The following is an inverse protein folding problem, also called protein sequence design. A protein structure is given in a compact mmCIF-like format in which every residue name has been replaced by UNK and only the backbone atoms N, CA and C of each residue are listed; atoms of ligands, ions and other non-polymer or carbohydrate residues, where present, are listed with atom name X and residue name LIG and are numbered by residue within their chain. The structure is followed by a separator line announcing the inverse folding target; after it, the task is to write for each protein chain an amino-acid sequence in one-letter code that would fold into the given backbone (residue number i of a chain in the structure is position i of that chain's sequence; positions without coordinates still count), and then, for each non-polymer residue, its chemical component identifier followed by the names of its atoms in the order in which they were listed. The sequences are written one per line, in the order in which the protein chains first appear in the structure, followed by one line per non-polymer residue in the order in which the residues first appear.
data_IF_672792190310
#
_entry.id   IF_672792190310
#
_cell.length_a   1.000
_cell.length_b   1.000
_cell.length_c   1.000
_cell.angle_alpha   90.00
_cell.angle_beta   90.00
_cell.angle_gamma   90.00
#
_symmetry.space_group_name_H-M   'P 1'
#
loop_
_entity.id
_entity.type
_entity.pdbx_description
1 polymer ?
#
# COMPACT_ATOMS: atom_id res chain seq x y z
N UNK A 1 -14.41 8.30 10.77
CA UNK A 1 -14.08 7.57 12.17
C UNK A 1 -13.31 9.16 12.75
N UNK A 2 -14.32 9.24 14.12
CA UNK A 2 -13.65 9.90 15.20
C UNK A 2 -12.76 10.06 15.94
N UNK A 3 -12.09 11.14 15.86
CA UNK A 3 -10.89 11.85 16.74
C UNK A 3 -10.17 10.72 17.41
N UNK A 4 -8.87 10.36 17.51
CA UNK A 4 -8.30 9.80 18.29
C UNK A 4 -8.83 10.05 19.75
N UNK A 5 -9.57 9.19 20.39
CA UNK A 5 -10.04 9.48 21.86
C UNK A 5 -9.07 9.40 22.92
N UNK A 6 -8.74 10.46 23.43
CA UNK A 6 -7.86 10.62 24.36
C UNK A 6 -8.62 10.56 25.68
N UNK A 7 -8.03 10.31 26.77
CA UNK A 7 -8.85 10.75 28.17
C UNK A 7 -9.06 12.36 27.67
N UNK A 8 -10.27 12.76 28.83
CA UNK A 8 -10.69 14.10 29.34
C UNK A 8 -9.36 14.89 29.44
N UNK A 9 -8.50 15.71 28.65
CA UNK A 9 -7.65 16.73 29.34
C UNK A 9 -6.23 15.61 28.74
N UNK A 10 -6.28 14.78 28.14
CA UNK A 10 -4.93 13.84 27.44
C UNK A 10 -4.43 14.20 26.34
N UNK A 11 -3.73 13.58 26.08
CA UNK A 11 -2.41 13.71 24.80
C UNK A 11 -2.56 11.80 23.65
N UNK A 12 -2.00 11.84 23.01
CA UNK A 12 -2.02 10.88 22.25
C UNK A 12 -1.18 10.06 22.61
N UNK A 13 -0.17 10.62 23.28
CA UNK A 13 0.64 9.81 24.53
C UNK A 13 0.37 8.92 25.08
N UNK A 14 -0.87 9.37 26.04
CA UNK A 14 -2.08 8.61 26.61
C UNK A 14 -2.31 7.68 26.34
N UNK A 15 -2.26 7.23 24.57
CA UNK A 15 -3.18 6.06 24.07
C UNK A 15 -1.89 5.08 23.86
N UNK A 16 -1.03 5.15 24.04
CA UNK A 16 0.44 3.94 23.68
C UNK A 16 -0.01 3.18 24.56
N UNK A 17 -0.08 1.53 24.03
CA UNK A 17 0.44 0.83 24.55
C UNK A 17 1.86 0.47 25.39
N UNK A 18 2.66 0.88 24.98
CA UNK A 18 4.07 1.25 25.67
C UNK A 18 4.40 2.59 25.45
N UNK A 19 5.26 3.36 26.46
CA UNK A 19 5.84 4.17 26.29
C UNK A 19 7.46 4.09 26.19
N UNK A 20 8.27 4.60 25.15
CA UNK A 20 9.53 4.74 25.64
C UNK A 20 10.60 5.48 26.83
N UNK A 21 9.42 6.22 27.82
CA UNK A 21 9.94 6.02 28.76
C UNK A 21 9.97 5.08 29.73
N UNK A 22 8.62 3.88 29.96
CA UNK A 22 8.43 2.96 30.33
C UNK A 22 9.40 1.84 29.87
N UNK A 23 10.37 1.80 28.86
CA UNK A 23 10.99 0.56 28.51
C UNK A 23 12.35 0.30 28.98
N UNK A 24 12.39 -0.65 30.04
CA UNK A 24 13.42 -1.33 31.00
C UNK A 24 14.77 -1.63 30.45
N UNK A 25 15.58 -0.42 30.81
CA UNK A 25 16.81 -0.76 30.61
C UNK A 25 17.51 -1.05 31.67
N UNK A 26 18.34 -2.34 31.51
CA UNK A 26 19.57 -2.85 32.41
C UNK A 26 20.66 -2.31 32.32
N UNK A 27 20.99 -0.98 33.70
CA UNK A 27 21.92 -0.45 33.39
C UNK A 27 23.36 -1.53 34.01
N UNK A 28 22.99 -2.43 34.71
CA UNK A 28 24.25 -3.81 35.21
C UNK A 28 24.83 -4.04 34.56
N UNK A 29 23.88 -4.79 33.06
CA UNK A 29 23.64 -5.53 32.15
C UNK A 29 24.17 -4.87 30.78
N UNK A 30 25.05 -4.24 30.57
CA UNK A 30 25.41 -3.30 29.20
C UNK A 30 24.30 -2.62 28.88
N UNK A 31 23.06 -2.04 29.89
CA UNK A 31 21.75 -1.35 29.00
C UNK A 31 21.06 -2.19 28.22
N UNK A 32 20.83 -3.44 28.85
CA UNK A 32 20.09 -4.51 27.94
C UNK A 32 18.99 -3.74 28.23
N UNK A 33 18.03 -3.67 26.81
CA UNK A 33 16.81 -3.26 26.58
C UNK A 33 15.35 -4.28 26.33
N UNK A 34 14.89 -4.65 26.74
CA UNK A 34 13.62 -5.43 27.18
C UNK A 34 13.19 -5.37 25.76
N UNK A 35 13.43 -6.58 25.33
CA UNK A 35 12.35 -7.06 23.62
C UNK A 35 10.87 -6.76 23.74
N UNK A 36 10.51 -6.95 24.49
CA UNK A 36 8.43 -6.89 24.24
C UNK A 36 7.78 -5.22 24.23
N UNK A 37 8.91 -4.94 25.35
CA UNK A 37 8.51 -3.63 25.87
C UNK A 37 9.01 -2.57 24.46
N UNK A 38 10.20 -2.50 24.17
CA UNK A 38 10.75 -1.68 23.13
C UNK A 38 9.75 -2.39 21.74
N UNK A 39 9.56 -3.11 21.25
CA UNK A 39 8.64 -3.13 20.43
C UNK A 39 7.02 -2.88 20.41
N UNK A 40 6.76 -3.14 22.00
CA UNK A 40 5.53 -2.59 22.07
C UNK A 40 5.53 -0.89 21.72
N UNK A 41 6.65 0.06 22.33
CA UNK A 41 6.59 1.07 22.26
C UNK A 41 7.06 1.91 21.15
N UNK A 42 7.97 0.60 20.06
CA UNK A 42 7.87 0.93 18.60
C UNK A 42 6.71 0.79 18.12
N UNK A 43 5.48 -0.01 18.35
CA UNK A 43 4.59 0.07 17.27
C UNK A 43 3.52 1.08 17.97
N UNK A 44 3.57 1.62 19.38
CA UNK A 44 2.75 2.63 20.04
C UNK A 44 3.49 4.04 18.99
N UNK A 45 4.30 4.22 18.55
CA UNK A 45 4.92 5.22 18.05
C UNK A 45 4.70 5.38 16.79
N UNK A 46 3.93 4.42 15.97
CA UNK A 46 3.14 4.21 14.52
C UNK A 46 2.21 5.31 14.76
N UNK A 47 1.43 5.19 15.47
CA UNK A 47 0.29 5.68 15.75
C UNK A 47 0.11 7.01 15.46
N UNK A 48 1.06 7.79 15.88
CA UNK A 48 1.43 9.44 15.73
C UNK A 48 1.25 9.90 14.24
N UNK A 49 1.82 8.94 13.42
CA UNK A 49 1.88 8.71 12.00
C UNK A 49 0.00 8.09 11.17
N UNK A 50 -0.68 7.75 11.98
CA UNK A 50 -1.71 6.89 11.82
C UNK A 50 -2.82 8.35 12.09
N UNK A 51 -2.73 9.52 12.66
CA UNK A 51 -3.65 10.64 12.65
C UNK A 51 -4.14 11.23 11.47
N UNK A 52 -5.55 11.32 11.42
CA UNK A 52 -6.14 11.81 10.26
C UNK A 52 -5.94 13.84 10.26
N UNK A 53 -5.60 14.17 9.20
CA UNK A 53 -5.41 16.08 8.65
C UNK A 53 -6.10 16.07 7.99
N UNK A 54 -6.95 16.66 8.46
CA UNK A 54 -8.10 17.21 7.42
C UNK A 54 -6.99 18.04 6.13
N UNK A 55 -7.03 17.15 5.32
CA UNK A 55 -6.13 18.09 4.00
C UNK A 55 -7.35 19.11 3.88
N UNK A 56 -6.96 20.49 3.71
CA UNK A 56 -7.92 21.67 3.21
C UNK A 56 -8.28 21.68 1.70
N UNK A 57 -9.64 21.28 1.76
CA UNK A 57 -10.40 21.03 0.48
C UNK A 57 -10.47 22.67 -0.17
N UNK A 58 -9.60 22.90 -1.25
CA UNK A 58 -10.51 23.34 -2.35
C UNK A 58 -11.40 22.74 -2.86
N UNK A 59 -12.48 23.83 -2.76
CA UNK A 59 -13.91 23.74 -3.11
C UNK A 59 -14.03 23.05 -4.77
N UNK A 60 -15.16 21.78 -4.57
CA UNK A 60 -16.41 22.21 -5.63
C UNK A 60 -16.69 20.17 -5.04
N UNK A 61 -18.32 20.72 -5.19
CA UNK A 61 -19.63 20.21 -3.78
C UNK A 61 -20.04 18.77 -4.40
N UNK A 62 -20.10 18.32 -3.36
CA UNK A 62 -21.85 17.05 -3.21
C UNK A 62 -22.24 16.50 -4.36
N UNK A 63 -22.75 14.89 -4.55
CA UNK A 63 -23.22 14.42 -3.60
C UNK A 63 -23.24 12.53 -3.03
N UNK A 64 -23.88 12.78 -2.10
CA UNK A 64 -23.89 11.09 -1.54
C UNK A 64 -24.37 10.08 -2.06
N UNK A 65 -24.04 8.99 -1.43
CA UNK A 65 -24.80 7.82 -0.81
C UNK A 65 -23.97 7.03 0.16
N UNK A 66 -23.85 6.91 1.57
CA UNK A 66 -23.30 6.01 2.42
C UNK A 66 -23.15 4.50 1.51
N UNK A 67 -21.67 4.05 1.86
CA UNK A 67 -20.65 3.59 2.86
C UNK A 67 -21.88 2.40 3.46
N UNK A 68 -21.06 1.27 2.62
CA UNK A 68 -21.54 0.04 3.30
C UNK A 68 -20.53 -0.97 2.74
N UNK A 69 -19.98 -1.64 4.01
CA UNK A 69 -19.91 -2.47 4.19
C UNK A 69 -18.13 -3.00 3.57
N UNK A 70 -17.14 -3.09 3.66
CA UNK A 70 -16.74 -3.33 5.14
C UNK A 70 -14.83 -3.65 5.05
N UNK A 71 -14.19 -3.05 4.74
CA UNK A 71 -12.80 -2.78 4.56
C UNK A 71 -12.50 -1.95 6.11
N UNK A 72 -13.50 -2.24 7.51
CA UNK A 72 -14.18 -1.11 8.32
C UNK A 72 -13.74 -0.37 9.21
N UNK A 73 -12.85 -0.50 9.35
CA UNK A 73 -12.33 0.36 10.37
C UNK A 73 -10.48 0.36 9.92
N UNK A 74 -10.09 1.96 10.11
CA UNK A 74 -8.55 2.58 9.96
C UNK A 74 -7.93 2.30 8.56
N UNK A 75 -7.93 3.47 7.96
CA UNK A 75 -7.31 4.93 8.52
C UNK A 75 -7.51 5.89 7.59
N UNK A 76 -8.67 6.60 7.76
CA UNK A 76 -9.33 7.89 6.99
C UNK A 76 -8.59 9.24 7.44
N UNK A 77 -7.81 9.55 5.99
CA UNK A 77 -7.80 11.05 5.75
C UNK A 77 -6.72 11.47 5.98
N UNK A 78 -5.71 10.84 6.24
CA UNK A 78 -4.21 12.41 6.48
C UNK A 78 -2.72 11.11 6.83
N UNK A 79 -3.04 9.86 6.20
CA UNK A 79 -1.74 8.92 6.68
C UNK A 79 -0.92 9.07 5.37
N UNK A 80 -1.27 9.59 3.84
CA UNK A 80 -0.72 9.45 2.91
C UNK A 80 0.78 9.90 3.24
N UNK A 81 1.33 11.08 3.40
CA UNK A 81 2.74 11.11 3.86
C UNK A 81 3.68 10.27 4.81
N UNK A 82 2.37 9.67 5.52
CA UNK A 82 3.63 9.20 6.63
C UNK A 82 3.79 7.49 6.40
N UNK A 83 2.68 6.81 5.27
CA UNK A 83 2.59 5.77 5.33
C UNK A 83 3.92 4.78 5.02
N UNK A 84 4.37 5.38 4.22
CA UNK A 84 6.04 4.50 3.72
C UNK A 84 7.02 4.77 5.13
N UNK A 85 6.84 5.62 6.20
CA UNK A 85 7.46 5.36 7.16
C UNK A 85 7.12 4.35 8.36
N UNK A 86 5.75 4.36 8.05
CA UNK A 86 4.61 3.92 9.18
C UNK A 86 5.32 2.14 8.65
N UNK A 87 4.85 2.24 7.16
CA UNK A 87 5.05 0.26 6.61
C UNK A 87 6.70 0.31 6.94
N UNK A 88 7.67 0.76 6.90
CA UNK A 88 8.56 0.60 6.98
C UNK A 88 8.87 0.00 8.71
N UNK A 89 8.83 0.65 9.58
CA UNK A 89 8.78 0.54 10.78
C UNK A 89 7.89 -0.51 11.10
N UNK A 90 6.25 -0.77 10.78
CA UNK A 90 5.58 -1.75 11.00
C UNK A 90 6.32 -3.33 10.18
N UNK A 91 7.05 -3.22 9.37
CA UNK A 91 7.73 -4.48 8.63
C UNK A 91 8.46 -4.92 9.33
N UNK A 92 9.55 -4.28 10.09
CA UNK A 92 10.20 -4.54 10.75
C UNK A 92 9.98 -4.50 12.49
N UNK A 93 9.53 -4.28 12.77
CA UNK A 93 8.70 -4.96 14.14
C UNK A 93 7.57 -6.09 13.68
N UNK A 94 7.29 -6.54 12.41
CA UNK A 94 6.30 -7.75 12.48
C UNK A 94 7.25 -8.73 11.90
N UNK A 95 8.31 -8.72 10.91
CA UNK A 95 9.19 -9.66 10.85
C UNK A 95 10.19 -10.28 11.98
N UNK A 96 10.05 -9.58 13.65
CA UNK A 96 10.69 -10.51 14.39
C UNK A 96 10.22 -11.13 15.79
N UNK A 97 8.79 -11.22 15.80
CA UNK A 97 7.87 -12.10 16.90
C UNK A 97 8.21 -13.58 16.81
N UNK A 98 9.33 -14.40 15.94
CA UNK A 98 10.01 -14.95 16.12
C UNK A 98 10.86 -15.42 16.15
N UNK A 99 10.83 -14.95 18.09
CA UNK A 99 12.20 -15.36 18.94
C UNK A 99 12.08 -16.20 19.97
N UNK A 100 12.98 -16.89 19.12
CA UNK A 100 13.25 -18.82 19.95
C UNK A 100 13.66 -18.16 21.42
N UNK A 101 13.78 -19.27 22.52
CA UNK A 101 14.48 -18.94 23.73
C UNK A 101 15.87 -18.36 23.83
N UNK A 102 15.86 -17.29 24.52
CA UNK A 102 17.23 -16.20 24.91
C UNK A 102 16.71 -14.92 24.16
N UNK A 103 15.90 -14.48 23.85
CA UNK A 103 16.15 -13.40 23.32
C UNK A 103 15.07 -12.16 24.67
N UNK A 104 15.37 -12.27 25.31
CA UNK A 104 14.44 -11.53 26.66
C UNK A 104 14.99 -9.88 26.38
N UNK A 105 16.24 -9.87 26.07
CA UNK A 105 16.70 -8.52 25.12
C UNK A 105 17.24 -8.08 24.28
N UNK A 106 16.79 -6.97 23.33
CA UNK A 106 17.59 -7.21 22.18
C UNK A 106 19.33 -7.10 21.68
N UNK A 107 19.96 -6.97 22.49
CA UNK A 107 21.20 -7.36 22.87
C UNK A 107 20.93 -8.59 22.72
N UNK A 108 20.93 -9.45 23.54
CA UNK A 108 20.97 -10.86 23.87
C UNK A 108 20.08 -11.65 22.52
N UNK A 109 19.57 -11.29 21.81
CA UNK A 109 18.70 -11.54 20.28
C UNK A 109 19.88 -11.34 19.42
N UNK A 110 20.18 -10.26 19.46
CA UNK A 110 20.95 -10.24 18.70
C UNK A 110 22.39 -10.71 18.35
N UNK A 111 22.64 -11.24 19.41
CA UNK A 111 24.19 -12.09 20.06
C UNK A 111 23.99 -13.48 20.03
N UNK A 112 22.50 -13.99 19.90
CA UNK A 112 21.97 -15.22 19.91
C UNK A 112 21.91 -15.09 18.35
N UNK A 113 21.28 -14.98 17.48
CA UNK A 113 20.85 -14.55 15.64
C UNK A 113 22.33 -14.81 15.24
N UNK A 114 23.36 -13.76 15.66
CA UNK A 114 24.57 -14.04 14.91
C UNK A 114 25.70 -15.25 14.95
N UNK A 115 25.64 -16.04 15.70
CA UNK A 115 25.43 -17.04 16.88
C UNK A 115 25.12 -18.10 15.75
N UNK A 116 24.12 -18.35 15.56
CA UNK A 116 23.39 -19.04 14.61
C UNK A 116 23.64 -18.93 13.69
N UNK A 117 24.76 -17.61 12.80
CA UNK A 117 24.89 -17.12 11.57
C UNK A 117 23.55 -16.53 11.17
N UNK A 118 22.52 -16.28 11.36
CA UNK A 118 21.60 -15.92 11.23
C UNK A 118 21.55 -14.34 11.11
N UNK A 119 21.11 -14.05 10.57
CA UNK A 119 20.96 -12.10 10.81
C UNK A 119 19.43 -11.44 10.37
N UNK A 120 18.85 -11.75 9.94
CA UNK A 120 17.24 -11.10 9.57
C UNK A 120 16.66 -10.30 10.74
N UNK A 121 16.51 -11.01 12.29
CA UNK A 121 16.27 -9.96 13.10
C UNK A 121 17.39 -8.64 13.65
N UNK A 122 18.75 -9.40 13.34
CA UNK A 122 19.78 -8.24 13.24
C UNK A 122 19.54 -7.24 12.70
N UNK A 123 19.47 -6.99 11.21
CA UNK A 123 19.04 -6.51 10.01
C UNK A 123 17.39 -5.95 10.52
N UNK A 124 16.11 -6.38 10.89
CA UNK A 124 15.28 -5.58 11.25
C UNK A 124 15.66 -4.77 12.16
N UNK A 125 16.50 -4.65 13.35
CA UNK A 125 16.87 -4.09 14.19
C UNK A 125 17.29 -2.76 13.81
N UNK A 126 18.19 -3.08 12.73
CA UNK A 126 19.00 -2.01 11.97
C UNK A 126 18.62 -0.81 11.61
N UNK A 127 17.10 -1.46 11.01
CA UNK A 127 16.28 -0.79 10.23
C UNK A 127 15.54 -0.18 10.77
N UNK A 128 15.03 -0.74 11.84
CA UNK A 128 14.14 0.07 12.73
C UNK A 128 14.78 0.94 13.66
N UNK A 129 15.85 0.75 14.24
CA UNK A 129 16.52 1.95 14.99
C UNK A 129 16.82 2.88 14.01
N UNK A 130 16.99 2.96 12.60
CA UNK A 130 17.12 3.90 11.40
C UNK A 130 16.00 4.49 11.71
N UNK A 131 14.55 4.06 11.45
CA UNK A 131 13.05 4.43 11.25
C UNK A 131 13.47 5.71 12.74
N UNK A 132 13.55 4.90 13.50
CA UNK A 132 13.14 5.27 15.23
C UNK A 132 14.18 6.50 15.44
N UNK A 133 15.44 7.10 14.99
CA UNK A 133 16.09 7.52 14.97
C UNK A 133 15.63 9.07 14.06
N UNK A 134 15.17 8.76 13.17
CA UNK A 134 14.51 9.68 11.74
C UNK A 134 13.52 10.42 12.63
N UNK A 135 12.51 9.52 13.09
CA UNK A 135 11.30 10.27 13.66
C UNK A 135 11.66 10.77 15.24
N UNK A 136 12.55 10.70 16.15
CA UNK A 136 13.22 11.07 16.97
C UNK A 136 13.73 12.48 16.73
N UNK A 137 14.98 12.46 15.50
CA UNK A 137 14.98 13.66 14.93
C UNK A 137 14.61 14.63 14.10
N UNK A 138 13.46 14.57 13.95
CA UNK A 138 12.21 15.19 12.94
C UNK A 138 11.57 15.85 14.10
N UNK A 139 11.09 15.33 14.90
CA UNK A 139 10.32 15.95 16.32
C UNK A 139 10.68 16.61 17.31
N UNK A 140 12.03 15.88 17.94
CA UNK A 140 12.68 16.92 18.50
C UNK A 140 12.99 18.42 17.83
N UNK A 141 13.79 17.64 16.54
CA UNK A 141 13.60 19.33 16.08
C UNK A 141 12.27 20.12 15.65
N UNK A 142 11.05 19.73 15.52
CA UNK A 142 9.64 20.42 15.64
C UNK A 142 9.58 21.20 16.62
N UNK A 143 9.61 20.08 17.50
CA UNK A 143 9.56 20.69 19.08
C UNK A 143 10.35 21.71 19.52
N UNK A 144 11.38 21.66 19.27
CA UNK A 144 12.42 22.99 19.69
C UNK A 144 12.16 24.09 18.91
N UNK A 145 11.48 24.19 17.83
CA UNK A 145 11.61 24.81 16.63
C UNK A 145 10.07 25.58 16.23
N UNK A 146 9.22 26.35 16.86
CA UNK A 146 7.91 26.69 16.81
C UNK A 146 7.26 27.36 15.85
N UNK A 147 8.85 27.93 15.21
CA UNK A 147 8.03 28.45 13.65
C UNK A 147 8.73 27.34 12.25
N UNK A 148 9.17 26.05 12.51
CA UNK A 148 9.50 25.13 11.60
C UNK A 148 7.98 24.36 11.03
N UNK A 149 8.04 24.13 9.76
CA UNK A 149 7.10 23.29 9.40
C UNK A 149 7.61 21.46 9.58
N UNK A 150 6.67 21.25 9.62
CA UNK A 150 6.89 19.62 9.78
C UNK A 150 7.84 18.85 8.57
N UNK A 151 7.09 18.90 7.22
CA UNK A 151 8.11 19.15 6.54
C UNK A 151 9.68 19.13 5.99
N UNK A 152 9.78 20.67 6.97
CA UNK A 152 11.26 20.49 6.73
C UNK A 152 12.10 19.72 7.95
N UNK A 153 11.35 20.00 9.15
CA UNK A 153 12.09 18.92 10.11
C UNK A 153 11.97 18.16 9.76
N UNK A 154 11.25 17.16 9.00
CA UNK A 154 11.72 15.42 8.49
C UNK A 154 12.16 15.72 7.69
N UNK A 155 12.60 15.92 6.15
CA UNK A 155 13.73 16.71 5.24
C UNK A 155 15.30 16.58 5.86
N UNK A 156 15.11 17.61 6.75
CA UNK A 156 16.52 17.86 7.81
C UNK A 156 16.54 16.65 8.52
N UNK A 157 16.03 15.59 9.18
CA UNK A 157 16.25 14.52 10.06
C UNK A 157 16.25 13.69 8.86
N UNK A 158 15.72 13.15 7.70
CA UNK A 158 15.88 12.23 6.65
C UNK A 158 17.59 12.47 5.56
N UNK A 159 17.91 13.52 5.72
CA UNK A 159 18.60 13.70 5.39
C UNK A 159 20.19 12.97 6.59
N UNK A 160 19.80 13.50 7.63
CA UNK A 160 20.60 12.90 8.74
C UNK A 160 20.50 11.42 9.04
N UNK A 161 19.78 10.70 8.81
CA UNK A 161 19.83 8.96 9.30
C UNK A 161 19.52 8.38 8.15
N UNK A 162 18.10 8.27 7.30
CA UNK A 162 17.91 7.09 5.97
C UNK A 162 18.79 7.50 4.85
N UNK A 163 18.37 8.69 4.44
CA UNK A 163 18.73 9.19 3.09
C UNK A 163 20.05 8.52 2.98
N UNK A 164 21.44 8.54 3.64
CA UNK A 164 22.69 7.74 3.03
C UNK A 164 22.32 5.79 2.62
N UNK A 165 20.97 5.74 3.69
CA UNK A 165 21.03 4.17 3.37
C UNK A 165 19.97 3.92 2.40
N UNK A 166 19.17 4.86 1.84
CA UNK A 166 18.17 4.52 1.00
C UNK A 166 18.80 4.05 -0.83
N UNK A 167 18.28 3.44 -1.83
CA UNK A 167 18.72 3.22 -3.10
C UNK A 167 18.34 4.71 -3.84
N UNK A 168 18.76 4.67 -4.77
CA UNK A 168 18.83 6.09 -5.63
C UNK A 168 16.97 5.77 -6.40
N UNK A 169 16.23 4.90 -6.65
CA UNK A 169 14.92 4.54 -6.77
C UNK A 169 13.91 5.17 -5.29
N UNK A 170 14.28 4.87 -4.02
CA UNK A 170 13.79 4.91 -2.61
C UNK A 170 14.16 6.68 -2.20
N UNK A 171 15.27 7.34 -2.22
CA UNK A 171 15.38 8.19 -2.43
C UNK A 171 14.34 9.19 -2.88
N UNK A 172 13.73 9.47 -4.22
CA UNK A 172 12.81 10.14 -4.65
C UNK A 172 11.28 10.16 -3.77
N UNK A 173 11.27 8.91 -4.02
CA UNK A 173 9.79 8.09 -3.11
C UNK A 173 9.78 8.93 -1.70
N UNK A 174 10.64 8.75 -0.85
CA UNK A 174 10.48 9.32 0.59
C UNK A 174 10.95 11.41 0.18
N UNK A 175 11.07 11.55 -0.77
CA UNK A 175 11.41 13.21 -0.60
C UNK A 175 10.02 13.36 -1.02
N UNK A 176 9.16 13.01 -1.87
CA UNK A 176 7.82 13.04 -2.25
C UNK A 176 6.78 13.12 -0.98
N UNK A 177 7.11 11.70 -0.16
CA UNK A 177 6.32 11.55 1.03
C UNK A 177 6.40 12.89 1.76
N UNK A 178 7.58 13.41 2.18
CA UNK A 178 7.76 14.45 3.52
C UNK A 178 7.25 16.12 2.60
N UNK A 179 7.21 15.72 1.12
CA UNK A 179 6.84 17.09 1.10
C UNK A 179 5.21 17.14 1.05
N UNK A 180 4.50 15.70 1.32
CA UNK A 180 3.10 15.78 1.34
C UNK A 180 2.62 16.09 3.81
N UNK A 181 3.87 16.24 4.03
CA UNK A 181 3.73 16.03 5.78
C UNK A 181 2.43 17.26 5.55
N UNK A 182 1.33 17.26 6.78
CA UNK A 182 0.83 17.84 7.14
C UNK A 182 1.50 19.45 7.59
N UNK A 183 0.57 20.07 7.37
CA UNK A 183 0.74 21.58 8.36
C UNK A 183 0.99 21.39 9.87
N UNK A 184 2.37 21.83 10.08
CA UNK A 184 2.37 21.94 11.78
C UNK A 184 1.41 22.12 12.61
N UNK A 185 0.23 23.19 12.68
CA UNK A 185 -0.47 23.31 13.58
C UNK A 185 -1.59 22.41 13.37
N UNK A 186 -1.92 21.63 12.28
CA UNK A 186 -3.05 20.61 11.96
C UNK A 186 -2.39 19.73 12.53
N UNK A 187 -0.82 19.01 12.70
CA UNK A 187 -0.30 18.05 13.33
C UNK A 187 -0.25 18.21 14.80
N UNK A 188 -0.27 19.29 15.39
CA UNK A 188 -0.42 19.67 16.77
C UNK A 188 -1.61 19.25 17.51
N UNK A 189 -2.92 19.79 16.79
CA UNK A 189 -4.49 19.84 16.95
C UNK A 189 -4.86 18.52 17.28
N UNK A 190 -3.81 17.36 16.79
CA UNK A 190 -4.40 16.18 16.53
C UNK A 190 -3.81 15.10 17.70
N UNK A 191 -2.58 15.54 18.55
CA UNK A 191 -2.13 14.90 19.42
C UNK A 191 -2.61 15.66 20.59
N UNK A 192 -3.35 16.74 20.99
CA UNK A 192 -4.07 16.87 22.06
C UNK A 192 -4.68 17.81 21.68
N UNK A 193 -5.45 18.64 22.70
CA UNK A 193 -6.04 19.77 22.60
C UNK A 193 -5.19 20.95 23.39
N UNK A 194 -3.92 20.75 24.28
CA UNK A 194 -3.24 21.57 24.84
C UNK A 194 -2.08 21.65 24.07
N UNK A 195 -1.93 22.23 22.87
CA UNK A 195 -0.29 22.05 22.23
C UNK A 195 0.53 22.40 23.37
N UNK A 196 0.54 23.24 24.26
CA UNK A 196 1.43 23.15 25.67
C UNK A 196 1.82 22.16 26.09
N UNK A 197 1.18 20.81 26.73
CA UNK A 197 0.94 20.28 27.33
C UNK A 197 1.64 18.81 26.69
N UNK A 198 1.08 19.10 24.74
CA UNK A 198 1.46 17.62 24.03
C UNK A 198 2.88 18.19 23.65
N UNK A 199 3.59 19.40 23.58
CA UNK A 199 4.75 19.47 23.47
C UNK A 199 5.73 19.53 24.33
N UNK A 200 5.15 19.51 25.80
CA UNK A 200 6.04 19.29 27.05
C UNK A 200 6.04 17.76 27.18
N UNK A 201 4.92 16.89 27.12
CA UNK A 201 5.24 15.65 27.23
C UNK A 201 5.60 14.41 26.29
N UNK A 202 6.06 15.52 24.69
CA UNK A 202 6.47 14.76 23.55
C UNK A 202 7.91 15.35 23.79
N UNK A 203 8.31 16.21 24.45
CA UNK A 203 10.06 16.31 24.91
C UNK A 203 10.85 15.51 26.06
N UNK A 204 9.72 14.97 26.86
CA UNK A 204 10.20 13.84 27.91
C UNK A 204 10.27 12.56 26.87
N UNK A 205 9.18 12.06 26.22
CA UNK A 205 9.01 11.18 25.40
C UNK A 205 9.71 10.93 24.50
N UNK A 206 10.14 12.36 23.51
CA UNK A 206 11.61 11.55 22.96
C UNK A 206 12.99 12.01 23.77
N UNK A 207 12.95 12.32 24.56
CA UNK A 207 14.21 12.65 25.50
C UNK A 207 14.55 10.86 25.66
N UNK A 208 13.53 10.35 26.04
CA UNK A 208 13.74 8.78 26.69
C UNK A 208 13.87 8.00 25.00
N UNK A 209 12.89 7.99 23.96
CA UNK A 209 13.27 7.76 22.76
C UNK A 209 14.60 8.11 22.23
N UNK A 210 15.09 9.28 22.33
CA UNK A 210 16.41 9.57 22.01
C UNK A 210 17.59 8.22 23.20
N UNK A 211 17.43 8.07 24.19
CA UNK A 211 18.42 7.37 24.57
C UNK A 211 18.31 5.96 24.68
N UNK A 212 17.29 5.84 23.81
CA UNK A 212 16.87 4.11 23.74
C UNK A 212 18.00 3.90 22.27
N UNK A 213 17.53 4.83 21.25
CA UNK A 213 18.28 4.79 20.18
C UNK A 213 19.56 4.75 20.39
N UNK A 214 20.39 5.58 21.25
CA UNK A 214 21.75 5.75 21.11
C UNK A 214 22.05 4.40 22.09
N UNK A 215 21.72 4.24 23.06
CA UNK A 215 22.00 2.87 23.44
C UNK A 215 21.92 1.60 22.27
N UNK A 216 21.11 1.74 21.29
CA UNK A 216 21.08 0.48 20.29
C UNK A 216 21.91 1.08 19.37
N UNK A 217 22.11 2.40 18.91
CA UNK A 217 22.97 2.84 17.60
C UNK A 217 24.57 2.25 18.28
N UNK A 218 25.08 2.66 19.58
CA UNK A 218 26.33 2.32 20.70
C UNK A 218 26.61 0.37 20.26
N UNK A 219 25.10 -0.16 20.74
CA UNK A 219 25.31 -1.65 20.78
C UNK A 219 25.67 -1.91 18.88
N UNK A 220 25.01 -1.28 18.06
CA UNK A 220 25.27 -2.25 16.90
C UNK A 220 26.71 -1.37 16.23
N UNK A 221 26.89 -0.75 16.58
CA UNK A 221 28.07 -0.35 16.16
C UNK A 221 29.63 -1.36 17.31
N UNK A 222 29.30 -1.69 17.43
CA UNK A 222 30.33 -3.19 18.04
C UNK A 222 30.72 -4.11 17.18
N UNK A 223 31.75 -4.55 17.32
CA UNK A 223 32.35 -5.87 16.21
C UNK A 223 31.28 -6.92 16.61
N UNK A 224 30.63 -6.90 17.83
CA UNK A 224 29.67 -8.17 18.68
C UNK A 224 28.05 -8.41 17.92
N UNK A 225 27.81 -6.96 17.63
CA UNK A 225 26.73 -6.54 16.76
C UNK A 225 26.78 -6.21 15.09
N UNK A 226 27.72 -6.44 14.55
CA UNK A 226 28.38 -6.45 13.56
C UNK A 226 28.27 -7.51 13.02
N UNK A 227 27.44 -7.70 12.06
CA UNK A 227 27.64 -8.83 11.00
C UNK A 227 29.00 -9.04 10.80
N UNK A 228 29.76 -10.08 10.69
CA UNK A 228 31.16 -10.34 10.47
C UNK A 228 31.31 -10.21 9.04
N UNK A 229 30.94 -9.53 8.36
CA UNK A 229 31.65 -8.85 7.01
C UNK A 229 32.03 -7.56 6.22
N UNK A 230 33.14 -7.27 7.37
CA UNK A 230 34.28 -6.56 6.61
C UNK A 230 34.77 -7.11 5.49
N UNK A 231 34.02 -7.02 4.17
CA UNK A 231 34.17 -6.52 2.90
C UNK A 231 33.50 -5.46 2.23
N UNK A 232 34.20 -4.27 2.07
CA UNK A 232 33.95 -3.65 0.92
C UNK A 232 33.01 -4.01 -0.08
N UNK A 233 32.51 -5.16 -0.13
CA UNK A 233 31.85 -4.89 -1.47
C UNK A 233 30.55 -4.12 -1.30
N UNK A 234 30.54 -3.22 -2.52
CA UNK A 234 29.08 -2.53 -2.53
C UNK A 234 27.86 -3.45 -2.20
N UNK A 235 26.77 -3.32 -1.29
CA UNK A 235 26.29 -4.46 -0.70
C UNK A 235 24.76 -4.42 -1.96
N UNK A 236 25.37 -4.22 -3.41
CA UNK A 236 24.39 -4.91 -4.32
C UNK A 236 23.64 -6.20 -4.13
N UNK A 237 23.86 -6.66 -3.23
CA UNK A 237 23.50 -7.94 -2.65
C UNK A 237 22.67 -8.49 -1.59
N UNK A 238 21.00 -8.62 -1.34
CA UNK A 238 20.83 -8.74 0.08
C UNK A 238 20.41 -8.02 0.77
N UNK A 239 20.30 -6.30 0.37
CA UNK A 239 18.73 -6.24 0.96
C UNK A 239 17.88 -6.59 0.44
N UNK A 240 16.68 -7.61 0.95
CA UNK A 240 15.64 -7.81 0.61
C UNK A 240 14.97 -6.08 -0.06
N UNK A 241 15.57 -6.48 -1.27
CA UNK A 241 14.80 -5.12 -2.48
C UNK A 241 13.64 -6.42 -3.09
N UNK A 242 13.27 -5.76 -2.86
CA UNK A 242 11.34 -6.30 -2.97
C UNK A 242 11.87 -6.83 -4.76
N UNK A 243 12.49 -7.84 -5.28
CA UNK A 243 12.08 -8.45 -6.35
C UNK A 243 10.97 -7.98 -7.35
N UNK A 244 10.81 -7.12 -7.97
CA UNK A 244 9.31 -6.77 -8.68
C UNK A 244 9.33 -7.55 -10.35
N UNK A 245 8.51 -7.73 -10.80
CA UNK A 245 8.96 -7.83 -12.28
C UNK A 245 8.78 -6.43 -13.30
N UNK A 246 9.64 -6.34 -13.48
CA UNK A 246 10.33 -5.32 -14.44
C UNK A 246 8.97 -4.67 -15.27
N UNK A 247 8.55 -3.39 -15.19
CA UNK A 247 7.54 -2.61 -15.54
C UNK A 247 7.72 -1.47 -16.54
N UNK A 248 7.17 -1.36 -17.28
CA UNK A 248 7.49 -0.51 -18.82
C UNK A 248 6.13 0.55 -18.63
N UNK A 249 6.29 1.39 -19.48
CA UNK A 249 5.13 2.41 -19.92
C UNK A 249 4.46 2.36 -20.89
N UNK A 250 2.73 2.32 -20.71
CA UNK A 250 2.40 2.68 -22.32
C UNK A 250 0.96 3.29 -21.88
N UNK A 251 0.51 4.29 -23.18
CA UNK A 251 -1.02 5.11 -22.49
C UNK A 251 -2.17 3.66 -23.11
N UNK A 252 -1.68 2.65 -23.80
CA UNK A 252 -2.52 1.32 -23.89
C UNK A 252 -1.85 -0.10 -23.04
N UNK A 253 -2.72 -0.56 -23.01
CA UNK A 253 -2.50 -2.31 -21.81
C UNK A 253 -3.90 -2.89 -22.46
N UNK A 254 -3.24 -4.44 -22.67
CA UNK A 254 -3.96 -5.77 -22.56
C UNK A 254 -4.38 -5.98 -20.77
N UNK A 255 -5.62 -6.34 -20.33
CA UNK A 255 -5.70 -6.73 -19.23
C UNK A 255 -5.24 -8.54 -19.59
N UNK A 256 -4.55 -8.67 -18.86
CA UNK A 256 -4.34 -10.34 -18.92
C UNK A 256 -4.40 -11.12 -17.40
N UNK A 257 -4.95 -12.32 -17.34
CA UNK A 257 -5.66 -13.14 -16.51
C UNK A 257 -4.30 -13.63 -15.29
N UNK A 258 -4.16 -13.53 -14.30
CA UNK A 258 -3.75 -13.66 -13.14
C UNK A 258 -4.00 -14.33 -12.48
N UNK A 259 -3.92 -15.98 -12.18
CA UNK A 259 -4.86 -16.90 -11.17
C UNK A 259 -3.94 -16.73 -9.85
N UNK A 260 -4.84 -16.63 -8.39
CA UNK A 260 -4.22 -15.93 -7.47
C UNK A 260 -4.37 -16.98 -6.53
N UNK A 261 -4.81 -18.10 -7.13
CA UNK A 261 -4.00 -19.59 -6.09
C UNK A 261 -4.47 -20.87 -7.64
N UNK A 262 -3.05 -21.01 -8.21
CA UNK A 262 -2.87 -21.88 -9.68
C UNK A 262 -3.68 -23.29 -9.34
N UNK A 263 -3.94 -23.30 -8.02
CA UNK A 263 -4.50 -24.96 -7.51
C UNK A 263 -6.08 -24.53 -7.67
N UNK A 264 -6.52 -23.98 -8.08
CA UNK A 264 -7.79 -23.68 -8.44
C UNK A 264 -8.07 -22.91 -9.96
N UNK A 265 -7.34 -22.95 -10.89
CA UNK A 265 -7.52 -22.41 -11.87
C UNK A 265 -8.41 -23.45 -12.94
N UNK A 266 -9.55 -23.15 -13.88
CA UNK A 266 -10.38 -23.71 -13.97
C UNK A 266 -10.08 -25.14 -15.27
N UNK A 267 -10.75 -25.37 -15.93
CA UNK A 267 -10.65 -26.53 -16.84
C UNK A 267 -11.23 -26.07 -18.03
N UNK A 268 -10.70 -25.81 -19.08
CA UNK A 268 -9.66 -25.36 -19.09
C UNK A 268 -9.02 -24.58 -18.87
N UNK A 269 -7.09 -24.40 -18.34
CA UNK A 269 -6.70 -22.78 -17.53
C UNK A 269 -7.50 -21.81 -18.27
N UNK A 270 -7.61 -20.57 -17.47
CA UNK A 270 -7.71 -19.57 -17.69
C UNK A 270 -6.90 -18.41 -17.64
N UNK A 271 -5.52 -18.86 -16.78
CA UNK A 271 -4.68 -18.29 -16.60
C UNK A 271 -3.52 -17.99 -18.02
N UNK A 272 -3.09 -16.09 -17.75
CA UNK A 272 -2.98 -15.64 -18.94
C UNK A 272 -3.75 -15.62 -20.04
N UNK A 273 -5.21 -15.49 -19.80
CA UNK A 273 -6.24 -15.33 -21.18
C UNK A 273 -6.13 -13.92 -20.96
N UNK A 274 -7.07 -13.39 -21.86
CA UNK A 274 -7.16 -12.07 -22.23
C UNK A 274 -8.29 -11.22 -22.07
N UNK A 275 -8.43 -10.14 -20.96
CA UNK A 275 -9.63 -9.76 -20.59
C UNK A 275 -10.66 -8.84 -22.00
N UNK A 276 -11.36 -9.57 -22.06
CA UNK A 276 -12.36 -9.04 -23.43
C UNK A 276 -13.68 -8.84 -22.57
N UNK A 277 -15.03 -8.53 -24.03
CA UNK A 277 -16.22 -8.48 -24.17
C UNK A 277 -17.09 -9.10 -25.00
N UNK A 278 -18.15 -9.42 -24.53
CA UNK A 278 -19.37 -10.17 -25.45
C UNK A 278 -20.39 -9.36 -25.25
N UNK A 279 -20.73 -8.92 -26.79
CA UNK A 279 -22.00 -8.09 -26.89
C UNK A 279 -23.69 -8.57 -26.20
N UNK A 280 -24.20 -7.67 -25.63
CA UNK A 280 -25.54 -8.54 -25.02
C UNK A 280 -26.48 -7.34 -25.21
N UNK A 281 -26.33 -6.13 -25.91
CA UNK A 281 -27.18 -5.23 -25.84
C UNK A 281 -26.59 -3.60 -26.84
N UNK A 282 -27.28 -3.27 -27.38
CA UNK A 282 -27.31 -2.12 -27.86
C UNK A 282 -26.40 -1.23 -26.64
N UNK A 283 -25.09 -0.83 -26.79
CA UNK A 283 -24.24 -0.35 -25.91
C UNK A 283 -23.60 -1.00 -24.44
N UNK A 284 -24.49 -2.44 -24.43
CA UNK A 284 -24.27 -3.24 -23.28
C UNK A 284 -23.19 -4.25 -23.89
N UNK A 285 -22.00 -4.88 -22.96
CA UNK A 285 -21.24 -5.82 -23.18
C UNK A 285 -20.80 -6.47 -21.75
N UNK A 286 -21.47 -7.97 -21.59
CA UNK A 286 -20.56 -8.96 -20.48
C UNK A 286 -19.06 -8.87 -20.63
N UNK A 287 -18.37 -9.05 -19.19
CA UNK A 287 -16.72 -8.88 -19.64
C UNK A 287 -16.29 -10.29 -19.15
N UNK A 288 -15.78 -10.98 -20.53
CA UNK A 288 -14.88 -12.40 -20.38
C UNK A 288 -13.78 -12.66 -20.22
N UNK A 289 -13.58 -13.16 -20.34
CA UNK A 289 -11.79 -13.93 -20.39
C UNK A 289 -11.73 -14.43 -22.15
N UNK A 290 -10.66 -14.45 -23.00
CA UNK A 290 -10.48 -15.27 -23.89
C UNK A 290 -9.40 -15.58 -24.19
N UNK A 291 -8.64 -17.07 -24.71
CA UNK A 291 -7.84 -17.37 -24.89
C UNK A 291 -6.93 -17.04 -26.46
N UNK A 292 -7.89 -16.17 -27.61
CA UNK A 292 -7.36 -15.47 -28.31
C UNK A 292 -6.91 -14.28 -27.93
N UNK A 293 -5.83 -13.75 -28.04
CA UNK A 293 -5.52 -12.24 -27.48
C UNK A 293 -5.92 -11.29 -28.53
N UNK A 294 -5.86 -11.35 -29.87
CA UNK A 294 -6.55 -10.84 -30.85
C UNK A 294 -7.74 -9.99 -30.78
N UNK A 295 -8.67 -10.97 -29.81
CA UNK A 295 -10.16 -10.16 -29.93
C UNK A 295 -9.67 -9.28 -27.98
N UNK A 296 -9.06 -9.10 -27.42
CA UNK A 296 -8.70 -8.50 -26.57
C UNK A 296 -8.89 -6.85 -27.16
N UNK A 297 -9.63 -6.09 -25.98
CA UNK A 297 -9.49 -5.03 -26.20
C UNK A 297 -8.41 -4.11 -26.03
N UNK A 298 -7.88 -3.07 -26.54
CA UNK A 298 -6.73 -1.71 -25.71
C UNK A 298 -7.80 -1.24 -24.95
N UNK A 299 -6.97 -1.19 -23.43
CA UNK A 299 -7.83 -0.21 -22.23
C UNK A 299 -6.43 0.96 -22.28
N UNK A 300 -6.91 1.79 -21.96
CA UNK A 300 -6.00 2.86 -21.07
C UNK A 300 -6.80 3.99 -20.22
N UNK A 301 -6.28 4.30 -19.24
CA UNK A 301 -6.30 5.15 -17.97
C UNK A 301 -6.89 6.87 -18.65
N UNK A 302 -7.61 7.03 -18.08
CA UNK A 302 -8.05 8.55 -18.29
C UNK A 302 -8.35 9.38 -17.11
N UNK A 303 -7.56 10.56 -17.18
CA UNK A 303 -7.78 11.17 -16.30
C UNK A 303 -6.89 11.97 -15.83
N UNK A 304 -7.11 13.41 -15.11
CA UNK A 304 -5.41 14.03 -14.60
C UNK A 304 -4.53 12.79 -13.65
N UNK A 305 -3.42 13.27 -13.45
CA UNK A 305 -2.90 12.68 -12.45
C UNK A 305 -3.18 12.56 -11.16
N UNK A 306 -4.31 13.78 -11.02
CA UNK A 306 -4.77 13.62 -9.38
C UNK A 306 -5.58 12.49 -9.52
N UNK A 307 -6.63 12.35 -10.48
CA UNK A 307 -7.94 11.73 -10.37
C UNK A 307 -7.61 10.18 -10.43
N UNK A 308 -6.14 9.85 -11.50
CA UNK A 308 -5.55 8.68 -11.64
C UNK A 308 -5.16 8.34 -10.20
N UNK A 309 -4.40 9.05 -9.56
CA UNK A 309 -3.95 9.12 -7.60
C UNK A 309 -4.93 8.57 -7.04
N UNK A 310 -6.11 9.29 -7.25
CA UNK A 310 -6.89 8.70 -6.28
C UNK A 310 -8.32 7.78 -6.89
N UNK A 311 -8.36 7.21 -7.54
CA UNK A 311 -9.19 6.30 -8.59
C UNK A 311 -10.32 6.92 -9.12
N UNK A 312 -10.43 7.99 -9.04
CA UNK A 312 -11.40 8.63 -9.66
C UNK A 312 -11.10 9.24 -11.23
N UNK A 313 -9.86 8.66 -12.06
CA UNK A 313 -9.69 8.19 -12.96
C UNK A 313 -10.75 7.24 -13.65
N UNK A 314 -10.67 6.94 -15.28
CA UNK A 314 -11.69 5.72 -15.54
C UNK A 314 -10.76 5.09 -16.69
N UNK A 315 -10.81 3.78 -16.78
CA UNK A 315 -10.18 2.73 -17.09
C UNK A 315 -11.70 2.44 -18.25
N UNK A 316 -10.90 2.87 -19.70
CA UNK A 316 -11.80 2.98 -21.05
C UNK A 316 -11.19 2.24 -21.62
N UNK A 317 -12.04 1.97 -23.27
CA UNK A 317 -11.25 1.40 -24.55
C UNK A 317 -12.14 1.87 -25.51
N UNK A 318 -12.01 2.09 -26.98
CA UNK A 318 -12.27 2.85 -27.70
C UNK A 318 -13.34 1.32 -28.76
N UNK A 319 -14.68 1.89 -28.31
CA UNK A 319 -15.28 1.05 -29.07
C UNK A 319 -16.94 1.54 -29.87
N UNK A 320 -17.02 0.92 -31.01
CA UNK A 320 -17.99 1.24 -31.85
C UNK A 320 -17.95 1.87 -33.21
N UNK A 321 -18.63 2.45 -34.14
CA UNK A 321 -18.90 3.08 -35.54
C UNK A 321 -19.71 4.16 -35.04
N UNK A 322 -19.15 5.40 -34.29
CA UNK A 322 -17.76 5.84 -34.56
C UNK A 322 -17.27 5.47 -33.03
N UNK A 323 -15.86 5.74 -33.03
CA UNK A 323 -15.52 4.60 -31.90
C UNK A 323 -15.85 5.86 -30.56
N UNK A 324 -16.62 5.14 -29.55
CA UNK A 324 -17.39 5.83 -28.49
C UNK A 324 -16.69 4.95 -27.06
N UNK A 325 -15.97 5.93 -25.82
CA UNK A 325 -15.46 5.54 -24.87
C UNK A 325 -16.53 4.39 -24.10
N UNK A 326 -15.86 3.33 -24.24
CA UNK A 326 -16.62 2.31 -23.01
C UNK A 326 -15.38 1.61 -21.74
N UNK A 327 -16.01 1.98 -20.94
CA UNK A 327 -15.97 1.99 -19.61
C UNK A 327 -16.02 0.71 -19.12
N UNK A 328 -15.14 0.42 -18.09
CA UNK A 328 -15.52 -1.05 -17.33
C UNK A 328 -16.27 -0.51 -16.08
N UNK A 329 -17.39 -1.16 -15.78
CA UNK A 329 -18.19 -1.42 -14.73
C UNK A 329 -18.01 -2.65 -13.73
N UNK A 330 -18.44 -2.44 -12.47
CA UNK A 330 -18.91 -3.00 -12.00
C UNK A 330 -20.30 -3.11 -11.12
N UNK A 331 -20.95 -3.90 -11.03
CA UNK A 331 -22.20 -3.92 -10.34
C UNK A 331 -22.35 -3.59 -8.90
N UNK A 332 -23.18 -3.22 -8.43
CA UNK A 332 -22.81 -2.51 -6.69
C UNK A 332 -23.49 -4.35 -6.50
N UNK A 333 -23.04 -4.09 -4.47
CA UNK A 333 -23.49 -5.02 -4.03
C UNK A 333 -24.65 -5.42 -3.37
N UNK A 334 -25.82 -6.15 -3.64
CA UNK A 334 -27.21 -6.67 -3.59
C UNK A 334 -28.36 -6.21 -4.63
N UNK A 335 -27.35 -5.70 -5.94
CA UNK A 335 -28.35 -5.64 -7.06
C UNK A 335 -28.44 -7.25 -8.11
N UNK A 336 -27.49 -7.99 -8.01
CA UNK A 336 -28.18 -9.58 -7.95
C UNK A 336 -26.90 -10.34 -7.22
N UNK A 337 -27.15 -11.31 -7.11
CA UNK A 337 -26.48 -12.64 -6.33
C UNK A 337 -25.18 -12.81 -6.76
N UNK A 338 -24.63 -12.60 -7.98
CA UNK A 338 -23.22 -12.45 -8.79
C UNK A 338 -23.01 -11.28 -9.55
N UNK A 339 -22.37 -10.18 -9.01
CA UNK A 339 -22.28 -8.92 -8.93
C UNK A 339 -21.54 -8.58 -10.44
N UNK A 340 -22.18 -8.59 -11.46
CA UNK A 340 -21.60 -8.57 -12.61
C UNK A 340 -20.29 -7.70 -12.82
N UNK A 341 -19.52 -7.75 -13.62
CA UNK A 341 -18.64 -7.01 -14.62
C UNK A 341 -18.73 -6.68 -15.90
N UNK A 342 -18.74 -5.60 -16.16
CA UNK A 342 -19.47 -5.05 -17.77
C UNK A 342 -18.43 -4.39 -18.30
N UNK A 343 -18.32 -3.90 -19.94
CA UNK A 343 -17.65 -3.06 -20.05
C UNK A 343 -19.00 -2.49 -20.94
N UNK A 344 -18.94 -1.04 -20.76
CA UNK A 344 -20.65 -0.69 -21.59
C UNK A 344 -20.01 0.86 -21.90
N UNK A 345 -20.59 1.18 -22.68
CA UNK A 345 -20.83 2.77 -23.30
C UNK A 345 -20.46 3.53 -22.19
N UNK A 346 -20.02 4.79 -22.19
CA UNK A 346 -19.50 5.55 -20.87
C UNK A 346 -18.11 5.58 -20.13
N UNK A 347 -17.92 6.27 -19.23
CA UNK A 347 -16.86 6.43 -18.24
C UNK A 347 -16.52 5.19 -17.24
N UNK A 348 -17.23 3.84 -17.09
CA UNK A 348 -17.17 2.78 -16.52
C UNK A 348 -17.36 3.57 -14.78
N UNK A 349 -17.37 2.35 -13.81
CA UNK A 349 -17.21 2.87 -12.50
C UNK A 349 -16.52 3.08 -11.71
N UNK A 350 -15.95 4.56 -10.60
CA UNK A 350 -14.96 5.19 -10.17
C UNK A 350 -14.66 4.22 -9.16
N UNK A 351 -13.05 4.20 -9.03
CA UNK A 351 -12.51 3.06 -7.88
C UNK A 351 -12.15 1.77 -8.50
N UNK A 352 -12.46 1.97 -10.02
CA UNK A 352 -11.76 0.54 -11.10
C UNK A 352 -10.65 1.56 -11.80
N UNK A 353 -9.37 1.17 -11.23
CA UNK A 353 -8.26 1.86 -11.54
C UNK A 353 -7.44 1.01 -11.42
N UNK A 354 -5.96 1.05 -12.65
CA UNK A 354 -4.43 0.50 -11.99
C UNK A 354 -4.31 0.98 -11.06
N UNK A 355 -3.69 -0.23 -10.41
CA UNK A 355 -2.85 0.27 -8.53
C UNK A 355 -1.51 1.02 -8.85
N UNK A 356 -1.48 2.09 -8.02
CA UNK A 356 -0.68 2.98 -7.84
C UNK A 356 -0.15 2.65 -6.47
N UNK A 357 1.30 3.96 -6.82
CA UNK A 357 1.88 4.20 -5.40
C UNK A 357 1.00 3.71 -4.24
N UNK A 358 1.79 3.17 -2.99
CA UNK A 358 2.93 2.72 -2.88
C UNK A 358 2.69 0.98 -3.50
N UNK A 359 1.73 0.96 -4.14
CA UNK A 359 1.79 -1.03 -4.66
C UNK A 359 2.79 -1.15 -5.94
N UNK A 360 3.79 -1.92 -5.65
CA UNK A 360 4.66 -2.03 -6.35
C UNK A 360 4.22 -2.99 -7.22
N UNK A 361 3.27 -3.87 -7.65
CA UNK A 361 2.57 -4.54 -8.82
C UNK A 361 1.56 -3.92 -9.44
N UNK A 362 1.54 -3.87 -11.04
CA UNK A 362 0.73 -3.18 -11.39
C UNK A 362 -0.27 -4.42 -11.48
N UNK A 363 -1.86 -3.88 -11.73
CA UNK A 363 -3.21 -4.52 -11.47
C UNK A 363 -4.42 -3.95 -11.76
N UNK A 364 -5.56 -4.09 -12.42
CA UNK A 364 -6.51 -3.60 -12.23
C UNK A 364 -7.36 -4.25 -10.97
N UNK A 365 -7.27 -2.84 -10.27
CA UNK A 365 -8.33 -2.59 -9.27
C UNK A 365 -9.51 -2.84 -9.38
N UNK A 366 -10.86 -3.02 -8.18
CA UNK A 366 -11.89 -2.52 -8.45
C UNK A 366 -12.34 -1.73 -7.23
N UNK A 367 -14.17 -2.30 -7.26
CA UNK A 367 -14.71 -1.40 -6.10
C UNK A 367 -14.71 -2.08 -4.60
N UNK A 368 -13.57 -1.60 -3.84
CA UNK A 368 -13.20 -1.96 -2.70
C UNK A 368 -14.54 -2.60 -1.42
N UNK A 369 -14.44 -3.29 -0.59
CA UNK A 369 -13.73 -4.87 -0.78
C UNK A 369 -13.88 -6.36 -1.73
N UNK A 370 -13.33 -6.59 -2.16
CA UNK A 370 -13.46 -7.92 -3.30
C UNK A 370 -12.09 -7.66 -3.92
N UNK A 371 -13.10 -9.02 -5.07
CA UNK A 371 -11.82 -9.37 -6.06
C UNK A 371 -12.68 -9.48 -7.10
N UNK A 372 -11.68 -9.73 -8.10
CA UNK A 372 -12.13 -10.21 -9.61
C UNK A 372 -12.12 -12.15 -9.80
N UNK A 373 -13.09 -12.27 -10.31
CA UNK A 373 -13.64 -13.67 -10.30
C UNK A 373 -13.72 -13.97 -12.00
N UNK A 374 -13.37 -15.60 -12.68
CA UNK A 374 -13.97 -15.99 -13.68
C UNK A 374 -14.63 -16.90 -13.14
N UNK A 375 -15.95 -16.51 -13.96
CA UNK A 375 -16.92 -17.84 -14.05
C UNK A 375 -17.27 -18.59 -14.83
N UNK A 376 -17.38 -19.51 -15.36
CA UNK A 376 -18.11 -20.21 -16.50
C UNK A 376 -19.49 -19.66 -16.26
N UNK A 377 -20.89 -18.79 -17.42
CA UNK A 377 -21.62 -18.91 -17.07
C UNK A 377 -22.24 -19.11 -18.61
N UNK A 378 -23.70 -19.42 -18.80
CA UNK A 378 -24.57 -18.87 -19.46
C UNK A 378 -24.76 -17.65 -20.24
N UNK A 379 -24.04 -17.06 -20.70
CA UNK A 379 -24.96 -15.59 -21.39
C UNK A 379 -26.30 -15.59 -22.24
N UNK A 380 -27.09 -15.43 -21.97
CA UNK A 380 -28.81 -15.52 -22.09
C UNK A 380 -28.58 -14.84 -23.86
N UNK A 381 -28.18 -13.92 -24.51
CA UNK A 381 -27.83 -13.69 -25.64
C UNK A 381 -27.35 -14.50 -26.55
N UNK A 382 -26.37 -15.25 -26.28
CA UNK A 382 -25.62 -16.05 -26.80
C UNK A 382 -26.06 -17.72 -27.13
N UNK A 383 -26.93 -18.11 -25.65
CA UNK A 383 -27.60 -19.19 -25.34
C UNK A 383 -26.51 -19.83 -25.20
N UNK A 384 -24.95 -19.62 -25.12
CA UNK A 384 -23.86 -20.24 -24.69
C UNK A 384 -22.66 -20.18 -23.58
N UNK A 385 -21.98 -20.90 -22.81
CA UNK A 385 -21.18 -20.58 -21.53
C UNK A 385 -19.75 -19.91 -21.86
N UNK A 386 -19.66 -18.97 -21.70
CA UNK A 386 -18.55 -18.15 -21.34
C UNK A 386 -18.03 -18.37 -19.86
N UNK A 387 -16.73 -17.82 -19.95
CA UNK A 387 -15.42 -17.36 -18.68
C UNK A 387 -15.82 -15.58 -18.32
N UNK A 388 -17.07 -15.77 -17.84
CA UNK A 388 -17.35 -14.65 -17.43
C UNK A 388 -16.62 -13.43 -16.31
N UNK A 389 -16.24 -12.62 -16.38
CA UNK A 389 -15.69 -11.83 -14.96
C UNK A 389 -16.97 -11.62 -14.33
N UNK A 390 -16.71 -11.73 -12.91
CA UNK A 390 -17.64 -11.19 -11.92
C UNK A 390 -16.83 -10.54 -10.77
N UNK A 391 -17.42 -10.04 -10.22
CA UNK A 391 -16.50 -8.93 -8.66
C UNK A 391 -17.43 -9.58 -7.54
N UNK A 392 -16.20 -10.84 -6.94
CA UNK A 392 -16.69 -11.33 -5.81
C UNK A 392 -16.55 -10.66 -4.38
N UNK A 393 -17.46 -9.80 -3.57
CA UNK A 393 -17.29 -9.03 -2.59
C UNK A 393 -16.65 -9.61 -1.59
N UNK A 394 -15.95 -9.22 -0.76
CA UNK A 394 -15.75 -9.86 1.11
C UNK A 394 -16.23 -9.75 1.68
N UNK A 395 -16.87 -10.73 2.57
CA UNK A 395 -17.69 -10.52 3.63
C UNK A 395 -17.04 -10.17 5.11
N UNK A 396 -17.65 -9.58 5.86
CA UNK A 396 -17.24 -9.61 7.30
C UNK A 396 -17.70 -10.83 7.87
N UNK A 397 -16.64 -11.39 8.68
CA UNK A 397 -16.86 -11.99 9.74
C UNK A 397 -16.52 -11.15 10.84
N UNK A 398 -17.95 -11.23 11.73
CA UNK A 398 -18.09 -9.98 12.77
C UNK A 398 -17.65 -10.88 13.86
N UNK A 399 -16.90 -12.33 13.75
CA UNK A 399 -16.36 -12.83 15.08
C UNK A 399 -15.15 -12.61 14.90
N UNK A 400 -14.81 -12.47 13.50
CA UNK A 400 -12.64 -12.26 13.67
C UNK A 400 -12.52 -10.87 13.53
N UNK A 401 -13.54 -9.78 13.19
CA UNK A 401 -13.45 -8.61 12.95
C UNK A 401 -12.64 -8.67 11.57
N UNK A 402 -12.38 -9.21 10.89
CA UNK A 402 -11.65 -8.76 9.72
C UNK A 402 -12.83 -9.77 7.90
N UNK A 403 -11.93 -9.15 6.92
CA UNK A 403 -12.82 -9.80 5.76
C UNK A 403 -12.69 -10.89 5.58
N UNK A 404 -13.72 -11.52 4.92
CA UNK A 404 -13.06 -13.11 4.62
C UNK A 404 -13.74 -13.20 2.84
N UNK A 405 -12.56 -13.88 2.12
CA UNK A 405 -12.77 -13.80 0.49
C UNK A 405 -14.03 -15.05 0.21
N UNK A 406 -15.07 -14.56 -0.53
CA UNK A 406 -16.04 -15.55 -0.55
C UNK A 406 -16.03 -15.48 -2.15
N UNK A 407 -15.46 -16.47 -2.67
CA UNK A 407 -15.30 -16.82 -4.02
C UNK A 407 -16.03 -18.13 -4.26
N UNK A 408 -17.20 -17.85 -5.35
CA UNK A 408 -17.87 -19.18 -5.37
C UNK A 408 -16.87 -20.60 -5.89
N UNK A 409 -17.53 -21.62 -5.37
CA UNK A 409 -16.62 -23.06 -5.81
C UNK A 409 -15.92 -23.12 -7.30
N UNK A 410 -17.12 -23.08 -7.74
CA UNK A 410 -17.21 -23.13 -9.55
C UNK A 410 -16.52 -22.20 -10.35
N UNK A 411 -15.83 -20.67 -9.39
CA UNK A 411 -15.45 -19.95 -9.91
C UNK A 411 -13.94 -19.92 -9.60
N UNK A 412 -12.36 -18.59 -10.37
CA UNK A 412 -11.60 -18.28 -9.99
C UNK A 412 -11.37 -17.44 -9.82
N UNK A 413 -10.66 -17.11 -8.28
CA UNK A 413 -9.97 -15.80 -8.30
C UNK A 413 -8.80 -15.47 -9.18
N UNK A 414 -8.79 -13.87 -9.53
CA UNK A 414 -7.55 -13.54 -10.70
C UNK A 414 -7.59 -11.96 -10.21
N UNK A 415 -6.37 -11.74 -10.31
CA UNK A 415 -5.80 -10.37 -10.89
C UNK A 415 -6.09 -10.34 -12.54
N UNK A 416 -6.54 -9.14 -13.04
CA UNK A 416 -5.63 -8.22 -14.06
C UNK A 416 -4.57 -7.28 -14.22
N UNK A 417 -3.80 -8.26 -14.87
CA UNK A 417 -2.47 -6.90 -15.09
C UNK A 417 -2.63 -6.58 -16.74
N UNK A 418 -1.81 -5.24 -16.60
CA UNK A 418 -1.84 -4.81 -17.88
C UNK A 418 -0.84 -5.57 -18.43
N UNK A 419 -0.86 -5.52 -19.58
CA UNK A 419 0.10 -5.76 -20.55
C UNK A 419 0.28 -4.86 -21.68
N UNK A 420 1.42 -4.19 -22.18
CA UNK A 420 2.00 -2.71 -22.60
C UNK A 420 1.23 -3.15 -23.99
N UNK A 421 0.52 -2.29 -24.68
CA UNK A 421 -0.25 -1.98 -25.72
C UNK A 421 -0.16 -0.53 -26.57
N UNK A 422 0.26 -0.55 -27.62
CA UNK A 422 0.04 0.94 -28.37
C UNK A 422 -1.31 1.09 -28.00
N UNK A 423 -1.92 2.37 -27.77
CA UNK A 423 -3.34 2.95 -27.73
C UNK A 423 -3.15 3.70 -29.34
N UNK A 424 -3.81 3.23 -30.24
CA UNK A 424 -4.57 3.19 -31.71
C UNK A 424 -5.12 5.04 -31.85
N UNK A 425 -4.29 5.74 -32.99
CA UNK A 425 -5.04 6.92 -32.95
C UNK A 425 -6.54 6.65 -33.30
N UNK A 426 -6.97 8.06 -32.67
CA UNK A 426 -8.71 8.15 -32.84
C UNK A 426 -9.03 8.88 -34.28
N UNK A 427 -9.47 7.88 -35.58
CA UNK A 427 -9.94 8.52 -36.63
C UNK A 427 -10.97 9.62 -35.85
N UNK A 428 -11.12 11.16 -37.48
CA UNK A 428 -11.71 11.48 -37.56
C UNK A 428 -12.99 11.36 -37.19
N UNK A 429 -13.74 12.35 -36.57
CA UNK A 429 -15.40 11.50 -36.07
C UNK A 429 -15.60 11.39 -34.77
N UNK A 430 -14.22 10.72 -34.49
CA UNK A 430 -14.57 9.43 -32.88
C UNK A 430 -15.28 10.45 -31.96
N UNK A 431 -16.03 9.63 -31.33
CA UNK A 431 -16.47 10.83 -29.66
C UNK A 431 -15.82 10.28 -28.51
N UNK A 432 -14.88 9.65 -28.80
CA UNK A 432 -13.79 9.60 -27.51
C UNK A 432 -12.78 10.28 -27.98
N UNK A 433 -11.80 10.23 -26.54
CA UNK A 433 -10.83 11.50 -26.09
C UNK A 433 -9.66 10.74 -25.67
N UNK A 434 -8.45 11.32 -26.33
CA UNK A 434 -7.34 10.68 -25.78
C UNK A 434 -5.88 11.96 -25.08
N UNK A 435 -6.94 12.94 -24.87
CA UNK A 435 -6.48 13.88 -24.28
C UNK A 435 -6.12 13.66 -22.90
N UNK A 436 -6.44 13.29 -21.81
CA UNK A 436 -6.29 12.78 -20.73
C UNK A 436 -5.79 11.26 -21.06
N UNK A 437 -5.39 10.93 -21.94
CA UNK A 437 -5.06 9.50 -21.56
C UNK A 437 -3.06 9.08 -21.19
N UNK A 438 -3.18 8.89 -20.17
CA UNK A 438 -1.79 8.71 -19.07
C UNK A 438 -1.03 7.90 -19.55
N UNK A 439 0.26 7.84 -19.14
CA UNK A 439 1.22 6.73 -19.18
C UNK A 439 1.06 5.64 -18.23
N UNK A 440 0.44 4.66 -18.18
CA UNK A 440 0.18 3.61 -16.99
C UNK A 440 1.45 2.63 -17.45
N UNK A 441 1.86 2.29 -15.31
CA UNK A 441 2.51 1.28 -15.46
C UNK A 441 2.11 -0.59 -16.10
N UNK A 442 2.49 -0.73 -16.96
CA UNK A 442 2.37 -1.80 -17.60
C UNK A 442 3.75 -3.35 -17.43
N UNK A 443 3.44 -4.26 -17.80
CA UNK A 443 4.13 -5.02 -18.33
C UNK A 443 4.49 -5.46 -19.42
N UNK A 444 5.48 -5.94 -19.97
CA UNK A 444 5.92 -5.53 -21.73
C UNK A 444 5.28 -7.06 -21.88
N UNK A 445 4.85 -8.41 -21.20
CA UNK A 445 4.61 -9.64 -21.14
C UNK A 445 4.41 -10.23 -20.09
N UNK A 446 3.20 -10.59 -19.70
CA UNK A 446 3.06 -11.02 -18.73
C UNK A 446 2.80 -12.26 -18.46
N UNK A 447 2.72 -13.05 -19.54
CA UNK A 447 2.55 -14.37 -19.38
C UNK A 447 4.32 -14.92 -19.41
N UNK A 448 5.35 -14.67 -19.94
CA UNK A 448 6.82 -14.71 -19.49
C UNK A 448 6.93 -14.60 -18.57
N UNK A 449 6.51 -13.36 -17.91
CA UNK A 449 6.96 -13.53 -15.64
C UNK A 449 6.92 -14.49 -15.23
N UNK A 450 7.95 -14.55 -14.49
CA UNK A 450 8.12 -15.98 -13.82
C UNK A 450 7.74 -15.43 -12.43
N UNK A 451 6.17 -15.49 -12.19
CA UNK A 451 5.80 -14.69 -10.74
C UNK A 451 6.43 -15.25 -9.29
N UNK A 452 7.00 -16.79 -9.26
CA UNK A 452 7.38 -17.16 -8.24
C UNK A 452 8.71 -16.29 -7.53
N UNK A 453 9.89 -15.78 -8.91
CA UNK A 453 10.96 -14.82 -8.65
C UNK A 453 10.73 -13.69 -7.99
N UNK A 454 9.40 -13.33 -8.07
CA UNK A 454 8.96 -11.70 -7.52
C UNK A 454 8.34 -11.69 -6.19
N UNK A 455 8.50 -11.06 -5.24
CA UNK A 455 7.66 -10.92 -3.90
C UNK A 455 8.27 -9.55 -3.04
N UNK A 456 8.10 -9.26 -2.14
CA UNK A 456 8.14 -8.10 -1.17
C UNK A 456 9.74 -8.70 -0.77
#
# INVERSE_FOLDING_TARGET
MSAPTFPPGGTILDTFKKSFVDVPVDADNDNAIATTEFLDAAESLTTIFGVHYPVLFVVVPLASSLADTLCRSLDALGSVAFSPVKNDMMGNIKVRLAAPAGSETLQALVKTELKDKKHVATEGLLWLVRGLDFTCIALSQNVAKPSEELADSFRNAYGATLKPHHSFLVKPVFSAALSACPYRKAFYEKLGSDEAKVQSELRVYLAALEKVVGILKGFQDRKEAKCGLVSAVPLSSRQFVPNYPPTSTSKGFRLIVNVTDPTKDLSPPVNGWSFSTVHTGAGLSDAVVSADQGISRIYYQNGTAEEIRYKSGSILSDGGTPLFPWGIQVQAKGEADEPAVRVNAGSGTKGVALSAFPEPYSYLTGTNPGVYAVCPRIIPYYNATFNVVRWAYDEFNYATGLYERTVPEDCVAVNFLPQCADLPELPEGSLSSHEFAANSKCYEDVRSIDWPQYGP
#
